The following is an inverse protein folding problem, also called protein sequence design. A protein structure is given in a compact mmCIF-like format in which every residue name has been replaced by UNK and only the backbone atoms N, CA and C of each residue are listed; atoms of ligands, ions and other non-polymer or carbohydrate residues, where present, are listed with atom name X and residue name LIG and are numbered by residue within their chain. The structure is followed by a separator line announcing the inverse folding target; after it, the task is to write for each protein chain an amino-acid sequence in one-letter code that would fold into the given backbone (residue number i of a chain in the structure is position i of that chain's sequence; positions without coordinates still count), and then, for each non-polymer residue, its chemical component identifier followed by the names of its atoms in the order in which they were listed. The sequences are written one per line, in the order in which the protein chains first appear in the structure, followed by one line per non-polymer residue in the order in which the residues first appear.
data_IF_179109613662
#
_entry.id   IF_179109613662
#
_cell.length_a   1.000
_cell.length_b   1.000
_cell.length_c   1.000
_cell.angle_alpha   90.00
_cell.angle_beta   90.00
_cell.angle_gamma   90.00
#
_symmetry.space_group_name_H-M   'P 1'
#
loop_
_entity.id
_entity.type
_entity.pdbx_description
1 polymer ?
#
# COMPACT_ATOMS: atom_id res chain seq x y z
N UNK A 1 -3.61 -58.31 30.70
CA UNK A 1 -3.57 -57.36 29.35
C UNK A 1 -3.44 -56.48 29.64
N UNK A 2 -2.36 -55.32 29.63
CA UNK A 2 -2.33 -54.34 28.86
C UNK A 2 -2.43 -52.90 29.58
N UNK A 3 -1.62 -51.96 29.90
CA UNK A 3 -1.54 -50.35 29.19
C UNK A 3 -2.80 -49.36 29.00
N UNK A 4 -2.90 -48.57 29.49
CA UNK A 4 -2.58 -47.13 29.49
C UNK A 4 -3.22 -46.06 30.19
N UNK A 5 -1.98 -45.52 30.62
CA UNK A 5 -2.49 -43.99 31.35
C UNK A 5 -2.09 -42.54 30.46
N UNK A 6 -2.78 -41.67 30.42
CA UNK A 6 -2.39 -40.10 29.51
C UNK A 6 -3.21 -39.09 30.38
N UNK A 7 -1.56 -38.88 31.47
CA UNK A 7 -0.88 -37.75 31.05
C UNK A 7 -1.05 -36.73 30.29
N UNK A 8 -1.74 -35.59 31.29
CA UNK A 8 -2.02 -34.32 30.91
C UNK A 8 -0.58 -33.57 31.26
N UNK A 9 0.27 -33.43 30.19
CA UNK A 9 1.59 -32.70 30.99
C UNK A 9 1.78 -31.10 31.35
N UNK A 10 1.68 -31.03 32.61
CA UNK A 10 2.41 -29.74 33.17
C UNK A 10 3.72 -29.42 32.00
N UNK A 11 3.18 -28.55 31.29
CA UNK A 11 4.58 -28.07 30.91
C UNK A 11 5.39 -27.19 31.54
N UNK A 12 6.38 -27.74 32.34
CA UNK A 12 7.49 -26.91 33.01
C UNK A 12 8.14 -26.37 31.67
N UNK A 13 8.36 -25.31 31.71
CA UNK A 13 9.15 -24.24 30.97
C UNK A 13 10.18 -24.34 31.84
N UNK A 14 11.44 -24.44 31.70
CA UNK A 14 12.30 -24.12 32.34
C UNK A 14 12.67 -22.89 32.07
N UNK A 15 13.35 -21.89 32.55
CA UNK A 15 13.51 -20.44 32.30
C UNK A 15 14.95 -20.77 33.14
N UNK A 16 15.98 -21.29 32.49
CA UNK A 16 17.28 -21.05 33.07
C UNK A 16 17.96 -19.28 32.55
N UNK A 17 17.35 -18.09 33.22
CA UNK A 17 18.37 -17.09 32.86
C UNK A 17 18.87 -16.58 34.43
N UNK A 18 19.73 -15.99 34.78
CA UNK A 18 20.46 -15.71 35.75
C UNK A 18 19.97 -14.42 36.68
N UNK A 19 19.97 -14.58 37.86
CA UNK A 19 20.34 -13.40 38.60
C UNK A 19 18.84 -12.77 39.51
N UNK A 20 18.31 -13.47 40.26
CA UNK A 20 17.60 -12.72 41.54
C UNK A 20 18.39 -13.43 42.80
N UNK A 21 19.02 -12.63 43.34
CA UNK A 21 19.43 -12.88 45.06
C UNK A 21 18.18 -12.65 46.07
N UNK A 22 17.17 -13.24 45.70
CA UNK A 22 16.45 -13.07 46.67
C UNK A 22 16.96 -14.30 47.77
N UNK A 23 16.52 -14.12 48.76
CA UNK A 23 17.29 -15.14 50.02
C UNK A 23 15.79 -15.59 50.15
N UNK A 24 15.73 -17.22 49.49
CA UNK A 24 15.04 -17.84 49.80
C UNK A 24 15.29 -18.59 51.37
N UNK A 25 14.68 -17.53 52.56
CA UNK A 25 14.26 -18.42 53.68
C UNK A 25 12.89 -19.37 53.86
N UNK A 26 13.95 -20.69 54.11
CA UNK A 26 12.80 -22.09 54.14
C UNK A 26 11.71 -22.05 54.81
N UNK A 27 10.37 -21.67 54.56
CA UNK A 27 9.11 -22.00 55.23
C UNK A 27 9.08 -22.54 56.97
N UNK A 28 8.95 -21.74 57.82
CA UNK A 28 8.33 -22.47 58.92
C UNK A 28 7.04 -23.07 59.06
N UNK A 29 7.14 -24.08 59.76
CA UNK A 29 6.18 -25.11 59.41
C UNK A 29 5.42 -25.11 60.31
N UNK A 30 5.29 -23.47 61.09
CA UNK A 30 3.89 -23.85 62.57
C UNK A 30 3.12 -22.54 61.77
N UNK A 31 2.91 -22.17 60.72
CA UNK A 31 1.65 -21.80 60.38
C UNK A 31 0.93 -22.34 58.60
N UNK A 32 -0.04 -23.26 59.40
CA UNK A 32 -0.86 -23.39 58.10
C UNK A 32 -1.84 -22.84 57.68
N UNK A 33 -2.05 -21.32 57.97
CA UNK A 33 -2.76 -20.29 56.59
C UNK A 33 -1.97 -19.85 55.58
N UNK A 34 -0.61 -20.16 55.39
CA UNK A 34 -0.03 -20.04 54.06
C UNK A 34 -0.88 -20.32 52.87
N UNK A 35 -2.04 -19.43 52.67
CA UNK A 35 -3.03 -19.59 51.64
C UNK A 35 -2.02 -19.47 50.47
N UNK A 36 -1.84 -20.44 49.66
CA UNK A 36 -1.31 -19.98 47.85
C UNK A 36 -1.91 -18.35 47.84
N UNK A 37 -1.28 -17.73 47.71
CA UNK A 37 -1.08 -16.84 46.76
C UNK A 37 -0.92 -17.30 45.35
N UNK A 38 -1.59 -17.22 45.21
CA UNK A 38 -2.08 -16.85 43.24
C UNK A 38 -1.48 -16.02 42.91
N UNK A 39 0.09 -15.71 42.92
CA UNK A 39 1.34 -14.73 42.71
C UNK A 39 0.39 -14.47 41.11
N UNK A 40 -0.44 -13.36 41.33
CA UNK A 40 -0.85 -12.77 40.03
C UNK A 40 0.53 -12.30 39.49
N UNK A 41 1.47 -12.65 38.93
CA UNK A 41 2.41 -11.54 37.77
C UNK A 41 1.01 -10.55 36.89
N UNK A 42 1.53 -9.65 37.35
CA UNK A 42 0.96 -8.69 36.91
C UNK A 42 1.78 -8.31 35.48
N UNK A 43 1.45 -8.78 34.36
CA UNK A 43 2.55 -9.44 33.59
C UNK A 43 2.05 -7.69 32.52
N UNK A 44 3.15 -6.97 32.67
CA UNK A 44 3.35 -5.27 32.27
C UNK A 44 2.58 -5.55 30.88
N UNK A 45 1.58 -4.66 30.63
CA UNK A 45 0.84 -4.75 29.55
C UNK A 45 0.85 -3.31 29.24
N UNK A 46 1.16 -3.08 27.82
CA UNK A 46 0.93 -1.69 26.99
C UNK A 46 -0.08 -1.49 25.82
N UNK A 47 0.25 -0.17 25.38
CA UNK A 47 -0.90 0.40 24.30
C UNK A 47 0.15 0.69 22.96
N UNK A 48 -0.53 0.16 21.99
CA UNK A 48 0.03 0.11 20.74
C UNK A 48 -0.95 0.80 19.59
N UNK A 49 -0.58 1.45 18.77
CA UNK A 49 -1.54 1.96 18.00
C UNK A 49 -0.89 3.61 17.24
N UNK A 50 -1.93 3.95 16.50
CA UNK A 50 -2.26 5.43 16.63
C UNK A 50 -3.47 5.40 15.16
N UNK A 51 -2.47 6.21 14.52
CA UNK A 51 -3.60 6.55 13.23
C UNK A 51 -3.06 5.90 11.91
N UNK A 52 -4.15 5.64 11.21
CA UNK A 52 -4.36 6.00 9.44
C UNK A 52 -4.90 6.98 8.71
N UNK A 53 -3.69 7.67 7.59
CA UNK A 53 -4.93 8.96 6.84
C UNK A 53 -4.89 9.12 6.25
N UNK A 54 -5.25 9.50 4.94
CA UNK A 54 -5.18 10.07 4.01
C UNK A 54 -4.43 11.10 3.94
N UNK A 55 -3.05 10.57 3.31
CA UNK A 55 -2.27 11.45 2.61
C UNK A 55 -2.00 12.54 1.75
N UNK A 56 -2.49 13.45 1.78
CA UNK A 56 -3.73 14.28 0.47
C UNK A 56 -2.62 14.86 -0.54
N UNK A 57 -1.74 15.07 -0.16
CA UNK A 57 -0.26 15.72 -0.96
C UNK A 57 0.95 14.86 -0.87
N UNK A 58 1.08 13.52 -0.28
CA UNK A 58 1.53 12.46 -0.70
C UNK A 58 3.50 13.11 -0.07
N UNK A 59 3.35 14.04 1.05
CA UNK A 59 4.82 14.09 1.48
C UNK A 59 5.00 13.55 2.83
N UNK A 60 4.61 12.48 2.90
CA UNK A 60 4.65 11.48 4.05
C UNK A 60 4.54 12.65 5.78
N UNK A 61 3.98 13.35 5.96
CA UNK A 61 3.38 14.20 7.19
C UNK A 61 1.82 14.24 7.31
N UNK A 62 1.23 14.51 8.50
CA UNK A 62 -0.16 14.59 8.69
C UNK A 62 -0.42 16.46 8.61
N UNK A 63 -0.68 16.63 7.85
CA UNK A 63 -0.78 17.89 7.61
C UNK A 63 -2.19 18.40 8.69
N UNK A 64 -2.69 19.57 8.36
CA UNK A 64 -3.53 20.45 9.17
C UNK A 64 -4.86 19.60 8.95
N UNK A 65 -4.85 19.83 7.44
CA UNK A 65 -6.58 19.79 6.90
C UNK A 65 -6.48 18.00 6.44
N UNK A 66 -5.77 17.65 6.82
CA UNK A 66 -5.88 15.75 6.17
C UNK A 66 -6.47 15.27 7.74
N UNK A 67 -7.56 15.03 8.37
CA UNK A 67 -8.24 14.85 9.40
C UNK A 67 -8.72 13.41 9.48
N UNK A 68 -8.86 13.04 8.01
CA UNK A 68 -9.48 11.79 7.49
C UNK A 68 -8.73 10.48 7.88
N UNK A 69 -9.31 9.38 7.87
CA UNK A 69 -8.59 8.02 7.38
C UNK A 69 -10.02 7.09 7.21
N UNK A 70 -9.25 5.69 6.73
CA UNK A 70 -10.01 5.01 6.29
C UNK A 70 -10.47 4.41 7.66
N UNK A 71 -11.89 3.77 7.17
CA UNK A 71 -12.63 3.22 8.08
C UNK A 71 -12.94 1.54 7.69
N UNK A 72 -12.19 0.52 8.92
CA UNK A 72 -12.64 -0.80 8.50
C UNK A 72 -11.27 -1.28 8.57
N UNK A 73 -10.29 -0.99 8.02
CA UNK A 73 -9.28 -1.49 7.40
C UNK A 73 -8.39 -2.60 8.09
N UNK A 74 -7.84 -3.50 8.07
CA UNK A 74 -7.11 -4.49 8.91
C UNK A 74 -5.82 -4.38 8.93
N UNK A 75 -5.72 -4.23 10.59
CA UNK A 75 -4.60 -3.61 10.78
C UNK A 75 -3.88 -5.66 11.98
N UNK A 76 -2.67 -5.65 11.47
CA UNK A 76 -2.13 -7.21 11.86
C UNK A 76 -0.65 -6.87 13.27
N UNK A 77 -0.62 -7.09 13.96
CA UNK A 77 0.30 -7.20 15.16
C UNK A 77 1.18 -8.37 15.07
N UNK A 78 2.42 -8.19 14.48
CA UNK A 78 3.48 -9.54 14.23
C UNK A 78 4.34 -9.96 15.23
N UNK A 79 5.11 -10.82 15.60
CA UNK A 79 6.06 -11.30 16.46
C UNK A 79 6.97 -11.18 15.47
N UNK A 80 7.81 -10.77 15.41
CA UNK A 80 9.38 -10.44 14.54
C UNK A 80 9.84 -11.90 15.08
N UNK A 81 10.16 -12.42 16.24
CA UNK A 81 10.87 -13.36 16.31
C UNK A 81 10.60 -14.79 15.90
N UNK A 82 9.30 -14.62 16.03
CA UNK A 82 8.61 -15.89 15.77
C UNK A 82 7.85 -15.62 14.56
N UNK A 83 7.55 -14.86 13.98
CA UNK A 83 6.35 -14.53 12.57
C UNK A 83 5.39 -14.73 13.06
N UNK A 84 4.80 -15.63 14.38
CA UNK A 84 3.62 -15.37 14.87
C UNK A 84 2.40 -13.96 14.54
N UNK A 85 1.46 -13.98 14.18
CA UNK A 85 0.18 -13.08 14.41
C UNK A 85 -0.06 -13.03 16.46
N UNK A 86 -0.01 -11.86 16.96
CA UNK A 86 -0.48 -11.58 18.17
C UNK A 86 -1.70 -11.17 18.33
N UNK A 87 -1.84 -10.45 17.64
CA UNK A 87 -3.37 -9.60 17.37
C UNK A 87 -4.03 -9.12 15.99
N UNK A 88 -5.54 -8.70 15.82
CA UNK A 88 -5.81 -8.36 14.88
C UNK A 88 -6.77 -7.01 15.17
N UNK A 89 -6.88 -5.95 14.79
CA UNK A 89 -7.96 -4.89 15.04
C UNK A 89 -8.10 -4.08 13.62
N UNK A 90 -9.21 -3.23 13.90
CA UNK A 90 -9.73 -2.80 12.50
C UNK A 90 -9.53 -0.96 13.16
N UNK A 91 -9.15 -0.15 11.73
CA UNK A 91 -9.29 1.38 12.23
C UNK A 91 -11.10 1.97 12.26
N UNK A 92 -10.66 2.97 13.02
CA UNK A 92 -12.17 3.55 13.40
C UNK A 92 -12.41 4.67 12.04
N UNK A 93 -13.96 5.58 12.07
CA UNK A 93 -13.91 5.97 11.16
C UNK A 93 -13.54 7.36 11.34
N UNK A 94 -12.52 7.37 11.86
CA UNK A 94 -11.31 8.62 11.54
C UNK A 94 -9.81 8.01 11.42
N UNK A 95 -10.08 6.96 11.26
CA UNK A 95 -8.94 5.70 11.09
C UNK A 95 -7.57 5.74 12.59
N UNK A 96 -8.46 6.03 13.61
CA UNK A 96 -7.68 5.62 14.81
C UNK A 96 -7.78 3.61 14.75
N UNK A 97 -6.64 3.41 15.02
CA UNK A 97 -6.51 1.96 15.70
C UNK A 97 -5.71 1.54 17.19
N UNK A 98 -6.00 0.34 17.88
CA UNK A 98 -5.29 0.19 19.08
C UNK A 98 -5.13 -0.81 19.21
N UNK A 99 -3.96 -1.60 19.76
CA UNK A 99 -3.83 -2.65 20.08
C UNK A 99 -3.06 -2.27 21.87
N UNK A 100 -4.44 -3.16 22.95
CA UNK A 100 -4.60 -2.99 24.18
C UNK A 100 -3.79 -4.23 24.56
N UNK A 101 -3.31 -4.30 25.97
CA UNK A 101 -2.68 -5.71 26.49
C UNK A 101 -1.43 -6.12 25.88
N UNK A 102 -0.53 -5.75 25.13
CA UNK A 102 0.28 -6.02 24.67
C UNK A 102 2.09 -6.21 25.56
N UNK A 103 2.69 -7.11 25.33
CA UNK A 103 3.72 -7.48 26.10
C UNK A 103 4.76 -7.01 25.92
N UNK A 104 5.58 -7.15 26.72
CA UNK A 104 7.38 -6.61 26.18
C UNK A 104 7.68 -7.32 24.64
N UNK A 105 8.45 -6.92 23.81
CA UNK A 105 8.58 -7.64 22.68
C UNK A 105 9.39 -7.16 21.65
N UNK A 106 9.75 -7.56 20.30
CA UNK A 106 9.72 -7.53 19.14
C UNK A 106 8.65 -7.28 17.84
N UNK A 107 8.43 -6.59 17.71
CA UNK A 107 7.04 -6.63 16.91
C UNK A 107 7.39 -5.92 15.49
N UNK A 108 5.94 -5.96 14.17
CA UNK A 108 6.25 -5.21 13.51
C UNK A 108 4.54 -5.46 13.19
N UNK A 109 4.27 -3.50 12.93
CA UNK A 109 2.76 -3.76 12.36
C UNK A 109 2.39 -3.85 10.60
N UNK A 110 1.29 -4.41 9.96
CA UNK A 110 1.44 -4.57 8.87
C UNK A 110 -0.53 -4.00 8.42
N UNK A 111 -0.50 -3.36 7.23
CA UNK A 111 -1.84 -2.99 7.08
C UNK A 111 -2.60 -3.58 5.90
N UNK A 112 -3.54 -4.02 6.00
CA UNK A 112 -4.09 -3.45 3.95
C UNK A 112 -3.79 -2.58 3.74
N UNK A 113 -3.46 -2.87 2.61
CA UNK A 113 -3.44 -1.70 1.31
C UNK A 113 -4.97 -1.52 0.61
N UNK A 114 -5.80 -0.68 1.22
CA UNK A 114 -6.93 -0.07 0.10
C UNK A 114 -6.61 0.01 -1.42
N UNK A 115 -7.44 -0.59 -2.14
CA UNK A 115 -8.13 -0.27 -3.42
C UNK A 115 -7.62 1.37 -3.70
N UNK A 116 -7.11 1.32 -4.60
CA UNK A 116 -6.77 3.38 -5.04
C UNK A 116 -5.44 4.03 -3.89
N UNK A 117 -5.01 3.42 -2.87
CA UNK A 117 -4.49 3.66 -2.23
C UNK A 117 -3.17 2.87 -2.52
N UNK A 118 -1.86 3.70 -2.36
CA UNK A 118 -0.09 3.15 -1.76
C UNK A 118 0.09 4.27 -0.22
N UNK A 119 0.77 3.46 0.14
CA UNK A 119 1.92 4.03 1.34
C UNK A 119 2.57 5.04 0.94
N UNK A 120 2.29 6.51 1.55
CA UNK A 120 3.28 7.32 1.64
C UNK A 120 5.19 7.12 1.69
N UNK A 121 5.43 8.36 1.88
CA UNK A 121 6.43 8.42 2.39
C UNK A 121 7.50 8.13 3.35
N UNK A 122 7.91 6.99 4.19
CA UNK A 122 8.22 6.71 5.16
C UNK A 122 9.00 7.58 6.05
N UNK A 123 9.06 8.16 7.43
CA UNK A 123 10.13 8.75 8.00
C UNK A 123 10.83 10.43 7.56
N UNK A 124 9.26 11.23 7.10
CA UNK A 124 9.60 11.85 6.84
C UNK A 124 9.49 13.26 7.90
N UNK A 125 10.19 13.96 7.43
CA UNK A 125 10.60 15.35 8.57
C UNK A 125 11.36 15.46 9.47
N UNK A 126 10.61 15.21 11.18
CA UNK A 126 11.68 15.76 12.10
C UNK A 126 10.72 15.19 13.56
N UNK A 127 9.36 14.85 13.42
CA UNK A 127 8.66 15.05 14.43
C UNK A 127 7.99 13.01 14.37
N UNK A 128 8.75 12.26 14.45
CA UNK A 128 8.11 11.14 14.80
C UNK A 128 6.13 10.85 15.51
N UNK A 129 5.97 11.55 15.18
CA UNK A 129 4.40 11.61 15.84
C UNK A 129 3.63 12.46 14.86
N UNK A 130 3.85 12.66 13.81
CA UNK A 130 3.63 13.21 12.67
C UNK A 130 3.87 13.04 11.25
N UNK A 131 4.25 11.85 11.23
CA UNK A 131 4.82 10.92 10.16
C UNK A 131 4.30 9.53 9.47
N UNK A 132 4.70 8.88 8.90
CA UNK A 132 4.00 7.32 8.27
C UNK A 132 5.56 6.46 8.95
N UNK A 133 5.24 5.80 9.58
CA UNK A 133 6.35 4.45 10.23
C UNK A 133 6.09 3.32 9.13
N UNK A 134 5.12 3.40 8.09
CA UNK A 134 5.12 2.37 7.29
C UNK A 134 5.86 2.22 6.12
N UNK A 135 6.25 1.13 5.75
CA UNK A 135 7.06 1.16 3.91
C UNK A 135 6.11 0.64 3.19
N UNK A 136 6.65 0.55 1.85
CA UNK A 136 5.87 0.66 0.65
C UNK A 136 5.33 -0.87 0.73
N UNK A 137 6.12 -1.67 1.35
CA UNK A 137 5.18 -2.82 1.85
C UNK A 137 3.91 -3.01 2.77
N UNK A 138 3.45 -2.13 3.60
CA UNK A 138 2.43 -2.51 4.10
C UNK A 138 2.69 -2.36 5.72
N UNK A 139 3.86 -2.55 5.92
CA UNK A 139 4.72 -3.31 7.33
C UNK A 139 5.24 -1.71 7.91
N UNK A 140 5.59 -1.80 9.06
CA UNK A 140 6.30 -0.91 9.65
C UNK A 140 7.73 -2.34 9.75
N UNK A 141 8.84 -1.21 9.75
CA UNK A 141 9.68 -2.20 10.58
C UNK A 141 9.85 -2.94 11.51
N UNK A 142 10.79 -3.75 12.00
CA UNK A 142 10.83 -4.42 13.71
C UNK A 142 11.53 -3.74 14.00
N UNK A 143 10.37 -3.21 15.39
CA UNK A 143 10.65 -2.49 16.82
C UNK A 143 10.76 -3.80 17.87
N UNK A 144 11.47 -2.80 18.90
CA UNK A 144 11.13 -3.25 20.47
C UNK A 144 10.64 -2.22 21.11
N UNK A 145 9.23 -2.84 21.42
CA UNK A 145 8.09 -2.29 22.64
C UNK A 145 8.08 -2.63 23.48
N UNK A 146 8.63 -1.87 24.62
CA UNK A 146 8.50 -1.84 26.06
C UNK A 146 7.10 -1.50 26.59
N UNK A 147 6.29 -2.08 27.50
CA UNK A 147 5.24 -2.45 27.67
C UNK A 147 5.09 -0.93 28.94
N UNK A 148 5.68 -1.12 29.51
CA UNK A 148 5.37 0.53 30.35
C UNK A 148 5.59 1.93 29.66
N UNK A 149 6.15 1.59 28.25
CA UNK A 149 6.03 2.81 27.55
C UNK A 149 4.62 2.75 26.58
N UNK A 150 3.75 3.38 26.43
CA UNK A 150 2.75 2.93 25.55
C UNK A 150 3.26 4.14 24.40
N UNK A 151 3.28 3.19 22.65
CA UNK A 151 3.86 3.84 21.27
C UNK A 151 2.19 4.27 20.83
N UNK A 152 2.02 5.35 20.83
CA UNK A 152 0.76 5.84 20.12
C UNK A 152 1.36 6.91 18.94
N UNK A 153 2.49 6.63 18.42
CA UNK A 153 3.36 7.36 17.13
C UNK A 153 3.60 6.09 16.19
N UNK A 154 2.30 5.21 15.87
CA UNK A 154 2.41 4.09 15.15
C UNK A 154 1.67 4.27 13.67
N UNK A 155 1.69 5.68 12.93
CA UNK A 155 0.85 5.84 12.17
C UNK A 155 1.30 5.43 10.61
N UNK A 156 0.27 5.90 9.97
CA UNK A 156 0.78 5.17 8.37
C UNK A 156 -1.00 6.17 7.53
N UNK A 157 0.31 6.65 6.62
CA UNK A 157 -0.06 7.41 5.60
C UNK A 157 -0.41 6.30 4.19
N UNK A 158 -1.67 7.15 4.07
CA UNK A 158 -2.54 6.20 2.58
C UNK A 158 -1.96 7.56 1.52
N UNK A 159 -1.28 7.52 0.69
CA UNK A 159 -1.29 8.53 -0.61
C UNK A 159 -2.26 7.66 -1.59
N UNK A 160 -3.10 8.47 -2.06
CA UNK A 160 -3.62 8.16 -3.24
C UNK A 160 -3.00 8.08 -4.45
N UNK A 161 -3.19 6.60 -4.78
CA UNK A 161 -2.43 6.46 -5.84
C UNK A 161 -3.26 7.37 -6.99
N UNK A 162 -1.79 8.21 -7.16
CA UNK A 162 -2.41 9.34 -8.53
C UNK A 162 -2.45 8.44 -9.67
N UNK A 163 -4.02 8.26 -9.91
CA UNK A 163 -4.33 7.00 -10.18
C UNK A 163 -3.22 5.43 -10.63
N UNK A 164 -3.26 5.04 -9.60
CA UNK A 164 -2.77 3.76 -9.40
C UNK A 164 -3.94 2.89 -9.73
N UNK A 165 -4.78 2.99 -10.42
CA UNK A 165 -5.56 2.13 -11.81
C UNK A 165 -4.26 1.93 -13.30
N UNK A 166 -3.53 0.96 -12.94
CA UNK A 166 -2.85 0.58 -14.11
C UNK A 166 -4.05 -0.79 -14.14
N UNK A 167 -5.30 -0.24 -14.57
CA UNK A 167 -6.06 -1.22 -15.81
C UNK A 167 -5.20 -1.45 -16.17
N UNK A 168 -4.81 -2.76 -16.71
CA UNK A 168 -4.30 -3.39 -17.83
C UNK A 168 -3.71 -2.60 -19.02
N UNK A 169 -4.97 -1.92 -20.06
CA UNK A 169 -4.74 -1.11 -20.85
C UNK A 169 -4.03 0.13 -21.32
N UNK A 170 -3.62 0.66 -20.29
CA UNK A 170 -3.11 2.19 -20.77
C UNK A 170 -1.67 2.86 -20.99
N UNK A 171 -0.64 1.22 -20.08
CA UNK A 171 0.98 1.56 -20.14
C UNK A 171 1.01 1.49 -21.62
N UNK A 172 2.63 1.69 -22.16
CA UNK A 172 3.42 1.56 -23.08
C UNK A 172 3.25 0.07 -22.85
N UNK A 173 3.39 -1.24 -21.95
CA UNK A 173 3.71 -2.19 -22.27
C UNK A 173 2.51 -3.10 -22.59
N UNK A 174 0.96 -2.40 -22.25
CA UNK A 174 -0.15 -3.09 -22.75
C UNK A 174 -0.01 -3.29 -23.86
N UNK A 175 -0.19 -2.21 -24.47
CA UNK A 175 -0.04 -1.67 -26.22
C UNK A 175 0.48 -2.28 -26.74
N UNK A 176 2.40 -2.45 -26.43
CA UNK A 176 2.69 -3.94 -27.24
C UNK A 176 2.36 -4.98 -27.26
N UNK A 177 1.49 -5.28 -26.10
CA UNK A 177 1.02 -7.22 -26.15
C UNK A 177 -0.25 -6.94 -26.53
N UNK A 178 -0.71 -5.73 -26.57
CA UNK A 178 -2.29 -6.19 -26.67
C UNK A 178 -2.80 -5.58 -28.32
N UNK A 179 -1.96 -5.40 -29.21
CA UNK A 179 -2.47 -5.37 -30.50
C UNK A 179 -3.77 -5.46 -30.66
N UNK A 180 -4.68 -5.84 -30.49
CA UNK A 180 -6.42 -6.48 -30.99
C UNK A 180 -6.66 -5.49 -30.08
N UNK A 181 -6.54 -4.17 -29.32
CA UNK A 181 -7.33 -2.79 -28.90
C UNK A 181 -6.58 -2.02 -29.74
N UNK A 182 -6.02 -2.08 -30.77
CA UNK A 182 -5.58 -1.02 -31.51
C UNK A 182 -6.73 -0.83 -32.54
N UNK A 183 -7.29 -1.72 -32.75
CA UNK A 183 -8.76 -1.58 -33.59
C UNK A 183 -9.40 -0.78 -33.44
N UNK A 184 -9.50 -0.50 -32.26
CA UNK A 184 -10.41 0.59 -31.55
C UNK A 184 -9.84 2.01 -31.99
N UNK A 185 -8.73 2.40 -32.12
CA UNK A 185 -7.95 3.31 -32.13
C UNK A 185 -7.86 3.73 -34.07
N UNK A 186 -7.93 5.33 -34.37
CA UNK A 186 -7.64 5.39 -35.75
C UNK A 186 -6.25 4.96 -36.43
N UNK A 187 -5.16 4.51 -35.56
CA UNK A 187 -4.11 3.76 -35.18
C UNK A 187 -3.61 2.62 -35.42
N UNK A 188 -2.73 2.27 -36.03
CA UNK A 188 -2.42 0.57 -36.12
C UNK A 188 -0.79 0.90 -36.64
N UNK A 189 -0.19 -0.52 -36.33
CA UNK A 189 1.21 -1.12 -36.48
C UNK A 189 2.30 -0.12 -37.22
N UNK A 190 1.79 -0.57 -38.17
CA UNK A 190 2.24 -0.20 -39.81
C UNK A 190 2.28 1.16 -40.01
N UNK A 191 1.87 2.30 -39.27
CA UNK A 191 1.85 3.47 -39.64
C UNK A 191 3.39 4.27 -39.15
N UNK A 192 3.77 5.14 -39.73
CA UNK A 192 4.88 5.93 -39.44
C UNK A 192 4.56 6.49 -38.16
N UNK A 193 5.55 6.92 -37.38
CA UNK A 193 5.82 7.83 -36.41
C UNK A 193 6.02 9.06 -36.37
N UNK A 194 6.63 9.52 -37.56
CA UNK A 194 6.47 11.10 -38.09
C UNK A 194 5.31 11.21 -38.78
N UNK A 195 4.85 10.52 -39.17
CA UNK A 195 3.22 11.16 -39.97
C UNK A 195 2.30 10.93 -38.81
N UNK A 196 2.44 10.20 -37.85
CA UNK A 196 1.14 10.46 -36.85
C UNK A 196 1.42 11.34 -36.02
N UNK A 197 2.67 11.47 -35.41
CA UNK A 197 3.13 13.08 -34.51
C UNK A 197 3.16 14.26 -35.41
N UNK A 198 3.39 14.14 -36.77
CA UNK A 198 3.34 15.32 -37.59
C UNK A 198 4.72 16.24 -37.45
N UNK A 199 5.87 15.25 -36.51
CA UNK A 199 7.25 15.92 -36.29
C UNK A 199 8.02 14.85 -35.81
N UNK A 200 9.29 15.54 -36.10
CA UNK A 200 10.91 14.72 -35.86
C UNK A 200 10.90 14.08 -34.85
N UNK A 201 10.26 12.70 -34.41
CA UNK A 201 10.81 11.86 -33.25
C UNK A 201 11.76 10.91 -33.24
N UNK A 202 11.58 10.44 -34.67
CA UNK A 202 12.63 9.09 -35.31
C UNK A 202 12.87 9.84 -36.59
N UNK A 203 14.01 8.48 -36.54
CA UNK A 203 14.46 8.41 -38.25
C UNK A 203 12.91 8.13 -39.39
N UNK A 204 13.04 8.40 -40.58
CA UNK A 204 12.20 8.42 -41.39
C UNK A 204 11.96 6.85 -41.88
N UNK A 205 11.11 6.40 -41.74
CA UNK A 205 10.39 4.66 -42.03
C UNK A 205 10.13 3.84 -41.14
N UNK A 206 10.04 4.66 -39.66
CA UNK A 206 10.08 3.48 -38.25
C UNK A 206 8.61 3.86 -38.20
N UNK A 207 8.29 2.65 -37.86
CA UNK A 207 6.55 2.54 -37.71
C UNK A 207 6.47 2.79 -36.33
N UNK A 208 4.89 2.80 -35.93
CA UNK A 208 4.22 2.71 -34.46
C UNK A 208 4.88 1.11 -33.60
N UNK A 209 5.02 0.41 -34.35
CA UNK A 209 4.64 -1.31 -33.72
C UNK A 209 6.47 -1.25 -33.59
N UNK A 210 7.39 -0.89 -34.84
CA UNK A 210 8.89 -1.26 -34.54
C UNK A 210 8.90 -0.29 -33.27
N UNK A 211 8.73 1.00 -33.21
CA UNK A 211 9.04 1.90 -32.22
C UNK A 211 8.62 1.49 -30.52
N UNK A 212 7.41 1.04 -30.84
CA UNK A 212 6.76 0.49 -29.73
C UNK A 212 7.77 -0.92 -28.68
N UNK A 213 7.85 -1.52 -29.56
CA UNK A 213 8.58 -2.99 -29.47
C UNK A 213 10.19 -2.55 -29.08
N UNK A 214 10.53 -1.43 -29.49
CA UNK A 214 12.23 -1.35 -28.95
C UNK A 214 12.55 0.32 -28.45
N UNK A 215 11.84 0.50 -27.02
CA UNK A 215 11.84 1.55 -26.22
C UNK A 215 13.45 1.54 -25.85
N UNK A 216 14.52 0.72 -25.74
CA UNK A 216 16.07 0.78 -25.53
C UNK A 216 16.63 1.69 -26.96
N UNK A 217 16.29 1.30 -28.31
CA UNK A 217 16.84 1.86 -29.77
C UNK A 217 15.51 3.11 -29.89
N UNK A 218 14.56 3.53 -29.63
CA UNK A 218 13.84 5.10 -29.85
C UNK A 218 14.06 5.76 -29.06
N UNK A 219 14.05 5.35 -27.77
CA UNK A 219 14.04 6.75 -26.25
C UNK A 219 12.29 6.21 -25.74
N UNK A 220 12.70 6.52 -24.32
CA UNK A 220 11.40 6.48 -23.78
C UNK A 220 9.85 7.75 -23.87
N UNK A 221 10.77 8.63 -24.41
CA UNK A 221 9.16 9.36 -24.98
C UNK A 221 8.83 8.97 -26.08
N UNK A 222 9.13 8.48 -26.98
CA UNK A 222 9.10 7.80 -28.63
C UNK A 222 7.60 6.87 -27.70
N UNK A 223 8.32 6.12 -26.86
CA UNK A 223 7.65 4.80 -26.39
C UNK A 223 6.06 5.25 -25.40
N UNK A 224 6.27 6.38 -24.73
CA UNK A 224 5.31 6.94 -24.05
C UNK A 224 4.32 7.84 -24.64
N UNK A 225 4.56 8.31 -25.69
CA UNK A 225 4.13 9.20 -26.83
C UNK A 225 3.02 8.17 -27.77
N UNK A 226 3.70 6.85 -27.79
CA UNK A 226 2.45 5.98 -28.92
C UNK A 226 1.70 6.05 -27.64
N UNK A 227 2.16 5.50 -26.47
CA UNK A 227 0.57 4.79 -25.45
C UNK A 227 -0.09 6.08 -25.25
N UNK A 228 0.66 6.70 -25.40
CA UNK A 228 -0.94 8.49 -25.02
C UNK A 228 -1.59 8.56 -25.90
N UNK A 229 -1.58 8.51 -27.10
CA UNK A 229 -2.19 8.48 -28.66
C UNK A 229 -3.08 7.81 -28.46
N UNK A 230 -2.67 6.57 -28.32
CA UNK A 230 -3.59 5.55 -28.25
C UNK A 230 -5.01 5.40 -27.24
N UNK A 231 -4.61 5.36 -25.79
CA UNK A 231 -5.11 5.69 -24.60
C UNK A 231 -6.19 7.72 -25.37
N UNK A 232 -5.39 8.26 -25.52
CA UNK A 232 -6.42 9.53 -25.90
C UNK A 232 -7.71 9.25 -27.08
N UNK A 233 -7.55 8.67 -28.05
CA UNK A 233 -7.99 8.07 -28.96
C UNK A 233 -8.94 6.62 -29.29
N UNK A 234 -8.86 5.68 -27.98
CA UNK A 234 -9.27 4.28 -27.77
C UNK A 234 -11.47 4.81 -26.89
N UNK A 235 -11.99 5.06 -27.08
CA UNK A 235 -13.28 5.04 -27.24
C UNK A 235 -13.58 4.51 -25.67
N UNK A 236 -13.54 3.36 -25.06
CA UNK A 236 -13.39 2.71 -23.93
C UNK A 236 -13.16 3.62 -22.95
N UNK A 237 -11.50 4.26 -23.41
CA UNK A 237 -10.31 4.38 -22.15
C UNK A 237 -10.72 5.80 -21.66
N UNK A 238 -11.01 6.09 -20.23
CA UNK A 238 -10.61 7.43 -19.96
C UNK A 238 -9.73 7.83 -19.90
N UNK A 239 -8.95 9.13 -20.57
CA UNK A 239 -7.50 9.50 -20.41
C UNK A 239 -8.18 10.82 -20.47
N UNK A 240 -7.10 11.68 -19.32
CA UNK A 240 -7.20 13.26 -19.13
C UNK A 240 -6.96 14.29 -20.27
N UNK A 241 -5.71 13.28 -21.46
CA UNK A 241 -5.78 14.37 -22.66
C UNK A 241 -5.85 14.15 -23.37
N UNK A 242 -6.48 15.07 -24.78
CA UNK A 242 -6.49 15.05 -25.93
C UNK A 242 -5.33 14.33 -26.62
N UNK A 243 -5.82 13.88 -28.20
CA UNK A 243 -4.77 13.77 -28.50
C UNK A 243 -3.62 14.74 -29.03
N UNK A 244 -4.32 16.04 -29.31
CA UNK A 244 -3.11 17.23 -30.03
C UNK A 244 -3.02 17.55 -28.31
N UNK A 245 -3.00 17.23 -27.57
CA UNK A 245 -2.11 17.65 -26.24
C UNK A 245 -1.04 16.64 -25.87
N UNK A 246 -1.19 15.44 -26.44
CA UNK A 246 -0.15 14.57 -26.36
C UNK A 246 0.75 14.60 -27.62
N UNK A 247 0.09 14.89 -28.57
CA UNK A 247 1.02 15.55 -30.21
C UNK A 247 2.31 16.65 -29.45
N UNK A 248 1.66 17.32 -29.32
CA UNK A 248 2.32 19.00 -28.65
C UNK A 248 3.47 18.81 -27.78
N UNK A 249 3.22 17.56 -26.38
CA UNK A 249 4.30 17.29 -25.61
C UNK A 249 5.12 16.59 -26.48
N UNK A 250 5.14 16.17 -27.08
CA UNK A 250 5.88 14.83 -28.07
C UNK A 250 7.03 15.53 -28.83
N UNK A 251 6.38 16.58 -29.18
CA UNK A 251 6.95 17.21 -30.12
C UNK A 251 8.17 18.37 -29.54
N UNK A 252 7.63 18.50 -28.24
CA UNK A 252 8.59 19.66 -27.58
C UNK A 252 9.42 18.79 -26.38
N UNK A 253 9.26 17.30 -26.78
CA UNK A 253 10.03 16.13 -26.15
C UNK A 253 10.03 16.04 -24.56
N UNK A 254 8.41 16.47 -23.92
CA UNK A 254 8.16 16.38 -22.34
C UNK A 254 7.74 15.09 -22.21
N UNK A 255 9.07 14.39 -22.18
CA UNK A 255 8.59 12.80 -21.49
C UNK A 255 7.85 12.49 -20.45
N UNK A 256 7.66 13.24 -19.48
CA UNK A 256 7.76 12.59 -17.97
C UNK A 256 6.10 12.90 -17.82
N UNK A 257 5.47 14.50 -18.45
CA UNK A 257 4.09 14.77 -18.40
C UNK A 257 3.67 13.66 -18.89
N UNK A 258 3.64 13.53 -20.03
CA UNK A 258 3.14 12.05 -20.95
C UNK A 258 3.08 10.79 -19.87
N UNK A 259 4.29 10.38 -19.42
CA UNK A 259 4.78 9.25 -18.79
C UNK A 259 3.39 9.60 -17.46
N UNK A 260 3.38 10.44 -16.85
CA UNK A 260 2.83 10.72 -15.67
C UNK A 260 1.49 10.55 -15.83
N UNK A 261 0.48 11.01 -17.10
CA UNK A 261 -0.44 11.25 -17.75
C UNK A 261 -0.75 9.61 -17.80
N UNK A 262 -0.43 8.79 -18.69
CA UNK A 262 -0.11 7.21 -19.02
C UNK A 262 -0.23 6.46 -17.49
N UNK A 263 0.52 6.93 -16.20
CA UNK A 263 0.30 6.21 -15.24
C UNK A 263 -0.70 6.47 -14.45
N UNK A 264 -0.91 7.79 -14.41
CA UNK A 264 -2.18 8.05 -13.79
C UNK A 264 -3.73 7.66 -14.31
N UNK A 265 -3.37 6.32 -14.95
CA UNK A 265 -4.45 5.34 -15.12
C UNK A 265 -5.62 5.46 -16.25
N UNK A 266 -6.14 4.57 -16.56
CA UNK A 266 -7.34 5.01 -17.29
C UNK A 266 -8.14 3.44 -17.03
N UNK A 267 -9.52 3.89 -16.80
CA UNK A 267 -10.83 2.68 -16.92
C UNK A 267 -11.28 2.15 -18.32
N UNK A 268 -10.65 1.07 -18.44
CA UNK A 268 -11.20 0.67 -19.72
C UNK A 268 -13.04 0.52 -19.40
N UNK A 269 -14.06 1.10 -19.76
CA UNK A 269 -15.39 0.84 -19.62
C UNK A 269 -15.79 -0.31 -20.48
N UNK A 270 -15.48 -1.40 -20.13
CA UNK A 270 -16.16 -2.67 -20.90
C UNK A 270 -16.05 -3.71 -20.38
N UNK A 271 -15.50 -3.94 -19.31
CA UNK A 271 -15.51 -5.22 -18.59
C UNK A 271 -16.36 -5.12 -17.99
N UNK A 272 -17.56 -6.28 -17.87
CA UNK A 272 -19.05 -6.53 -17.59
C UNK A 272 -18.49 -6.27 -15.64
N UNK A 273 -19.62 -5.51 -15.15
CA UNK A 273 -19.76 -5.05 -13.83
C UNK A 273 -20.92 -6.68 -13.57
N UNK A 274 -20.45 -7.04 -12.58
CA UNK A 274 -20.92 -8.02 -11.53
C UNK A 274 -20.47 -8.36 -10.17
N UNK A 275 -20.92 -7.68 -9.55
CA UNK A 275 -20.88 -7.46 -8.02
C UNK A 275 -19.98 -6.43 -7.35
N UNK A 276 -20.06 -5.81 -6.93
CA UNK A 276 -21.24 -5.26 -5.64
C UNK A 276 -21.40 -3.42 -5.31
N UNK A 277 -22.27 -3.38 -5.16
CA UNK A 277 -23.16 -1.61 -5.31
C UNK A 277 -22.90 -0.83 -4.51
N UNK A 278 -23.36 0.46 -5.03
CA UNK A 278 -23.22 1.55 -4.05
C UNK A 278 -22.23 2.51 -4.27
N UNK A 279 -22.16 3.17 -4.92
CA UNK A 279 -23.12 4.67 -4.68
C UNK A 279 -23.32 5.50 -6.26
N UNK A 280 -24.33 6.06 -6.54
CA UNK A 280 -24.15 7.24 -7.61
C UNK A 280 -24.52 8.29 -7.22
N UNK A 281 -22.78 9.00 -7.45
CA UNK A 281 -23.23 10.20 -7.11
C UNK A 281 -22.75 10.88 -8.65
N UNK A 282 -24.29 10.83 -9.25
CA UNK A 282 -24.35 12.07 -10.91
C UNK A 282 -24.15 13.27 -10.60
N UNK A 283 -22.78 13.72 -11.07
CA UNK A 283 -22.67 15.18 -11.40
C UNK A 283 -21.70 14.70 -12.89
N UNK A 284 -23.28 15.34 -13.76
CA UNK A 284 -23.28 15.43 -15.11
C UNK A 284 -22.25 16.95 -15.72
N UNK A 285 -21.21 16.26 -16.42
CA UNK A 285 -20.61 17.15 -17.46
C UNK A 285 -20.96 17.27 -18.67
N UNK A 286 -21.94 17.80 -18.88
CA UNK A 286 -22.67 18.01 -20.25
C UNK A 286 -21.67 18.80 -21.42
N UNK A 287 -20.86 17.49 -21.78
CA UNK A 287 -19.87 18.01 -23.16
C UNK A 287 -20.91 19.38 -23.89
N UNK A 288 -19.89 20.77 -23.50
CA UNK A 288 -20.33 21.46 -25.01
C UNK A 288 -19.95 21.42 -26.08
N UNK A 289 -20.82 21.64 -27.27
CA UNK A 289 -20.42 21.24 -28.57
C UNK A 289 -19.21 22.34 -28.78
#
# INVERSE_FOLDING_TARGET
MRWHARLLLLCCIAVFAAGCTGTDRPADPANPSAALQMQTFDECTGELGDRVWFDVNCNGLQDKDETGGPQGLEVTLTNCATGAVVATTTTDANGFYLFAGVLDGQYKICFETPDGYEWTLEDQGTNNGLDSDVGSDGCTGCFTFECDKPNLNMDAGLCEKKGGGGGEGCTPGFWRNHLTHWAATPYNPGQEVNDVFGCDLVADGVTLGEAIDAPQTYGVLVFHAIAGILNASHPDVDYEWSVGEVISAACTGDKDSIADANEAGCTLSGGNTTGNGGNDDSAGKIKKN
#
